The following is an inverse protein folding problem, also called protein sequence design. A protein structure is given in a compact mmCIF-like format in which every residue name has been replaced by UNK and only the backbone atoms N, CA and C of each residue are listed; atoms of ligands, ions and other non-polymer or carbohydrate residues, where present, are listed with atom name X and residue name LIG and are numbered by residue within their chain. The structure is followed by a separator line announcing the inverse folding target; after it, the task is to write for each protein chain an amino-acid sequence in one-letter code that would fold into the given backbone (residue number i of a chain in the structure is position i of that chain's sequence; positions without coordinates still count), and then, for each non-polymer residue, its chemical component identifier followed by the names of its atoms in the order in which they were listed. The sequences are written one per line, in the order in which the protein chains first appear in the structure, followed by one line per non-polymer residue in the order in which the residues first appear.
data_IF_068354022091
#
_entry.id   IF_068354022091
#
_cell.length_a   1.000
_cell.length_b   1.000
_cell.length_c   1.000
_cell.angle_alpha   90.00
_cell.angle_beta   90.00
_cell.angle_gamma   90.00
#
_symmetry.space_group_name_H-M   'P 1'
#
loop_
_entity.id
_entity.type
_entity.pdbx_description
1 polymer ?
#
# COMPACT_ATOMS: atom_id res chain seq x y z
N UNK A 1 -26.91 -32.75 1.15
CA UNK A 1 -25.66 -32.03 0.71
C UNK A 1 -26.20 -30.51 0.09
N UNK A 2 -27.42 -30.58 -0.50
CA UNK A 2 -27.65 -29.06 -1.38
C UNK A 2 -27.53 -28.05 -0.44
N UNK A 3 -28.23 -27.95 0.74
CA UNK A 3 -28.66 -26.75 1.15
C UNK A 3 -27.23 -25.94 2.03
N UNK A 4 -25.89 -26.21 2.29
CA UNK A 4 -24.81 -25.95 2.51
C UNK A 4 -24.17 -24.74 1.40
N UNK A 5 -23.91 -25.27 0.16
CA UNK A 5 -23.93 -25.11 -0.90
C UNK A 5 -24.59 -23.60 -1.40
N UNK A 6 -25.85 -23.38 -0.79
CA UNK A 6 -26.64 -21.94 -0.86
C UNK A 6 -26.04 -21.27 -0.22
N UNK A 7 -26.21 -21.50 1.45
CA UNK A 7 -25.56 -20.42 1.95
C UNK A 7 -24.34 -19.83 1.90
N UNK A 8 -23.52 -20.52 1.53
CA UNK A 8 -21.98 -19.98 1.52
C UNK A 8 -22.02 -19.26 -0.26
N UNK A 9 -22.93 -19.63 -1.17
CA UNK A 9 -22.58 -18.82 -2.44
C UNK A 9 -23.81 -17.35 -1.59
N UNK A 10 -24.87 -16.87 -1.48
CA UNK A 10 -25.77 -16.02 -0.22
C UNK A 10 -24.77 -15.57 0.37
N UNK A 11 -23.54 -15.76 1.21
CA UNK A 11 -22.93 -15.01 2.08
C UNK A 11 -21.73 -14.20 1.32
N UNK A 12 -21.35 -14.84 -0.17
CA UNK A 12 -20.20 -14.23 -0.60
C UNK A 12 -21.02 -13.16 -2.12
N UNK A 13 -22.22 -13.17 -2.10
CA UNK A 13 -22.96 -12.26 -3.04
C UNK A 13 -23.40 -10.97 -2.22
N UNK A 14 -23.66 -11.16 -0.76
CA UNK A 14 -23.49 -10.40 0.22
C UNK A 14 -22.40 -9.46 0.80
N UNK A 15 -21.40 -10.42 0.72
CA UNK A 15 -20.03 -9.52 0.83
C UNK A 15 -19.23 -8.86 -0.42
N UNK A 16 -19.51 -9.78 -1.51
CA UNK A 16 -19.50 -8.56 -2.82
C UNK A 16 -20.38 -7.24 -2.86
N UNK A 17 -21.72 -7.59 -2.65
CA UNK A 17 -22.60 -6.31 -2.48
C UNK A 17 -22.03 -5.43 -1.55
N UNK A 18 -21.88 -5.63 -0.37
CA UNK A 18 -21.16 -4.75 0.91
C UNK A 18 -20.10 -4.09 0.51
N UNK A 19 -18.95 -4.74 -0.29
CA UNK A 19 -17.92 -3.63 -0.78
C UNK A 19 -18.23 -2.31 -1.83
N UNK A 20 -18.05 -1.78 -1.22
CA UNK A 20 -17.71 -0.16 -1.78
C UNK A 20 -17.01 -0.28 -3.04
N UNK A 21 -15.83 -1.11 -3.28
CA UNK A 21 -15.33 -0.93 -4.45
C UNK A 21 -15.66 -2.07 -5.61
N UNK A 22 -17.26 -3.17 -5.15
CA UNK A 22 -17.23 -4.07 -5.99
C UNK A 22 -17.69 -3.70 -7.75
N UNK A 23 -18.40 -2.19 -7.37
CA UNK A 23 -19.27 -2.00 -8.64
C UNK A 23 -17.41 -1.45 -9.98
N UNK A 24 -16.12 -1.05 -9.25
CA UNK A 24 -15.37 -0.37 -9.94
C UNK A 24 -14.84 -2.23 -10.43
N UNK A 25 -14.78 -2.61 -9.64
CA UNK A 25 -14.27 -4.23 -9.81
C UNK A 25 -14.72 -4.81 -10.87
N UNK A 26 -16.45 -5.00 -11.00
CA UNK A 26 -17.54 -5.34 -11.99
C UNK A 26 -17.17 -4.19 -13.42
N UNK A 27 -16.69 -3.48 -13.57
CA UNK A 27 -16.43 -2.85 -14.48
C UNK A 27 -15.61 -3.08 -15.22
N UNK A 28 -13.97 -3.04 -14.60
CA UNK A 28 -12.88 -3.87 -15.10
C UNK A 28 -12.79 -5.28 -15.26
N UNK A 29 -13.97 -5.94 -15.22
CA UNK A 29 -13.88 -7.73 -15.09
C UNK A 29 -15.18 -7.27 -17.06
N UNK A 30 -15.61 -6.64 -16.62
CA UNK A 30 -16.25 -6.31 -18.41
C UNK A 30 -15.40 -5.81 -19.36
N UNK A 31 -14.52 -5.40 -18.97
CA UNK A 31 -13.52 -5.05 -19.88
C UNK A 31 -12.98 -3.32 -19.61
N UNK A 32 -13.27 -2.36 -18.96
CA UNK A 32 -13.78 -1.20 -18.50
C UNK A 32 -12.62 -1.30 -18.02
N UNK A 33 -11.48 -0.69 -18.33
CA UNK A 33 -9.88 -0.39 -18.04
C UNK A 33 -10.09 1.42 -16.83
N UNK A 34 -11.45 1.54 -16.96
CA UNK A 34 -11.69 3.08 -16.24
C UNK A 34 -11.84 2.47 -14.89
N UNK A 35 -12.48 1.47 -14.59
CA UNK A 35 -12.65 0.65 -13.09
C UNK A 35 -11.66 0.42 -12.63
N UNK A 36 -10.25 -0.24 -12.91
CA UNK A 36 -9.51 -0.32 -12.43
C UNK A 36 -8.42 0.97 -12.24
N UNK A 37 -8.39 1.85 -13.15
CA UNK A 37 -7.93 3.31 -12.63
C UNK A 37 -8.32 4.20 -11.60
N UNK A 38 -9.21 4.16 -11.55
CA UNK A 38 -10.21 4.29 -10.58
C UNK A 38 -9.90 3.62 -8.87
N UNK A 39 -9.49 2.48 -8.70
CA UNK A 39 -9.22 1.47 -7.69
C UNK A 39 -7.41 1.96 -7.25
N UNK A 40 -7.00 2.18 -8.40
CA UNK A 40 -5.52 2.72 -8.35
C UNK A 40 -5.61 4.38 -7.59
N UNK A 41 -6.64 4.92 -8.36
CA UNK A 41 -6.68 6.27 -7.24
C UNK A 41 -6.83 6.52 -6.13
N UNK A 42 -8.05 5.51 -5.62
CA UNK A 42 -8.40 5.19 -4.14
C UNK A 42 -7.52 4.92 -3.34
N UNK A 43 -6.58 3.82 -3.80
CA UNK A 43 -5.44 3.36 -3.21
C UNK A 43 -3.68 3.36 -2.73
N UNK A 44 -3.17 3.98 -3.84
CA UNK A 44 -2.44 4.48 -3.89
C UNK A 44 -1.74 5.15 -3.02
N UNK A 45 -2.44 6.14 -2.32
CA UNK A 45 -1.76 6.85 -1.29
C UNK A 45 -1.70 5.98 0.08
N UNK A 46 -2.68 4.87 0.56
CA UNK A 46 -2.60 3.96 1.47
C UNK A 46 -1.51 2.80 1.25
N UNK A 47 -1.66 2.28 -0.36
CA UNK A 47 -0.89 1.33 -0.61
C UNK A 47 0.65 1.24 -0.55
N UNK A 48 0.88 2.66 -1.05
CA UNK A 48 2.60 3.42 -0.80
C UNK A 48 2.94 4.29 0.75
N UNK A 49 1.59 4.67 1.64
CA UNK A 49 2.44 5.07 2.97
C UNK A 49 2.44 3.19 3.66
N UNK A 50 1.58 2.20 3.33
CA UNK A 50 1.87 1.02 3.96
C UNK A 50 3.17 0.40 3.59
N UNK A 51 3.74 0.21 2.70
CA UNK A 51 5.29 0.39 1.98
C UNK A 51 6.01 0.58 2.93
N UNK A 52 5.58 2.29 2.32
CA UNK A 52 7.20 3.29 3.18
C UNK A 52 6.80 3.15 4.64
N UNK A 53 5.75 2.59 5.45
CA UNK A 53 5.97 2.37 7.28
C UNK A 53 6.98 0.68 7.31
N UNK A 54 6.82 0.18 6.18
CA UNK A 54 7.07 -1.52 6.60
C UNK A 54 8.81 -1.42 5.57
N UNK A 55 8.27 -0.75 4.67
CA UNK A 55 10.23 -0.66 3.96
C UNK A 55 11.45 0.01 4.63
N UNK A 56 10.63 1.69 5.23
CA UNK A 56 11.60 2.51 5.72
C UNK A 56 12.30 3.41 5.04
N UNK A 57 12.19 3.14 3.38
CA UNK A 57 13.07 3.70 2.37
C UNK A 57 11.60 4.09 1.23
N UNK A 58 11.93 5.10 0.92
CA UNK A 58 11.01 5.87 -0.07
C UNK A 58 11.07 5.57 -1.67
N UNK A 59 11.98 4.98 -2.35
CA UNK A 59 12.51 4.45 -3.45
C UNK A 59 12.10 3.01 -3.23
N UNK A 60 12.45 2.36 -1.94
CA UNK A 60 11.79 1.09 -1.97
C UNK A 60 9.76 1.01 -2.09
N UNK A 61 9.61 1.72 -1.11
CA UNK A 61 8.18 2.45 -1.20
C UNK A 61 7.65 2.24 -2.28
N UNK A 62 8.13 3.11 -3.17
CA UNK A 62 7.66 3.39 -4.53
C UNK A 62 7.99 2.08 -5.71
N UNK A 63 9.08 1.76 -5.65
CA UNK A 63 9.13 0.16 -6.33
C UNK A 63 8.16 -1.12 -5.90
N UNK A 64 7.81 -1.50 -5.06
CA UNK A 64 6.76 -2.08 -4.39
C UNK A 64 5.52 -1.77 -4.38
N UNK A 65 5.17 -0.46 -4.42
CA UNK A 65 4.03 -0.24 -4.75
C UNK A 65 3.60 -0.19 -5.84
N UNK A 66 4.10 -0.07 -7.25
CA UNK A 66 3.91 -0.55 -8.35
C UNK A 66 3.98 -1.27 -8.57
N UNK A 67 4.52 -2.86 -8.19
CA UNK A 67 4.76 -4.08 -8.17
C UNK A 67 3.20 -4.92 -7.46
N UNK A 68 3.07 -4.02 -6.75
CA UNK A 68 1.63 -4.58 -5.80
C UNK A 68 0.20 -3.95 -7.08
N UNK A 69 0.27 -2.82 -7.77
CA UNK A 69 -0.56 -2.73 -8.49
C UNK A 69 -0.75 -3.38 -9.85
N UNK A 70 0.37 -3.79 -9.75
CA UNK A 70 0.85 -4.78 -11.38
C UNK A 70 0.03 -6.22 -11.15
N UNK A 71 0.70 -6.73 -9.76
CA UNK A 71 0.23 -7.89 -9.18
C UNK A 71 -1.41 -8.21 -8.78
N UNK A 72 -1.65 -6.70 -8.54
CA UNK A 72 -3.46 -6.55 -8.67
C UNK A 72 -4.42 -6.54 -9.98
N UNK A 73 -3.63 -5.85 -11.00
CA UNK A 73 -4.57 -6.20 -11.93
C UNK A 73 -4.25 -7.39 -12.43
N UNK A 74 -3.18 -8.28 -12.56
CA UNK A 74 -3.38 -9.62 -13.22
C UNK A 74 -4.13 -10.07 -11.93
N UNK A 75 -4.01 -10.24 -11.06
CA UNK A 75 -4.88 -11.46 -10.28
C UNK A 75 -6.30 -11.06 -10.11
N UNK A 76 -6.98 -9.67 -10.42
CA UNK A 76 -8.39 -8.81 -10.24
C UNK A 76 -9.23 -10.23 -10.23
N UNK A 77 -9.11 -10.59 -11.63
CA UNK A 77 -9.78 -11.78 -12.10
C UNK A 77 -10.10 -12.98 -11.37
N UNK A 78 -9.40 -13.67 -10.67
CA UNK A 78 -9.31 -14.60 -8.97
C UNK A 78 -9.71 -14.35 -7.74
N UNK A 79 -9.93 -12.45 -7.97
CA UNK A 79 -10.58 -11.98 -6.90
C UNK A 79 -11.90 -12.57 -6.55
N UNK A 80 -12.23 -13.54 -5.57
CA UNK A 80 -13.83 -14.13 -5.51
C UNK A 80 -14.58 -13.22 -4.70
N UNK A 81 -13.99 -12.56 -4.22
CA UNK A 81 -15.15 -11.36 -3.04
C UNK A 81 -15.41 -12.08 -1.57
N UNK A 82 -14.60 -12.94 -0.97
CA UNK A 82 -14.26 -13.65 -0.17
C UNK A 82 -14.07 -12.81 1.44
N UNK A 83 -13.69 -11.52 0.77
CA UNK A 83 -13.70 -10.54 1.80
C UNK A 83 -13.70 -8.97 0.90
N UNK A 84 -13.57 -8.08 1.67
CA UNK A 84 -13.37 -6.79 1.22
C UNK A 84 -12.02 -6.80 0.32
N UNK A 85 -12.07 -5.52 -0.72
CA UNK A 85 -10.94 -5.62 -1.59
C UNK A 85 -9.90 -4.79 -0.77
N UNK A 86 -10.28 -4.45 -0.35
CA UNK A 86 -9.38 -3.27 0.94
C UNK A 86 -8.51 -4.28 1.73
N UNK A 87 -8.64 -5.55 2.19
CA UNK A 87 -8.24 -6.59 2.80
C UNK A 87 -7.98 -7.38 2.23
N UNK A 88 -7.99 -7.54 0.92
CA UNK A 88 -7.34 -8.44 0.22
C UNK A 88 -5.94 -7.86 -0.74
N UNK A 89 -6.24 -6.16 -1.15
CA UNK A 89 -5.17 -5.80 -1.39
C UNK A 89 -3.80 -5.10 -0.03
N UNK A 90 -4.04 -5.22 0.95
CA UNK A 90 -3.43 -5.08 1.90
C UNK A 90 -2.51 -6.56 2.66
N UNK A 91 -3.34 -7.84 2.23
CA UNK A 91 -2.49 -8.76 2.24
C UNK A 91 -1.40 -8.86 0.90
N UNK A 92 -1.93 -8.36 -0.14
CA UNK A 92 -0.84 -8.52 -1.34
C UNK A 92 0.04 -7.45 -1.06
N UNK A 93 -0.23 -6.32 -0.61
CA UNK A 93 0.92 -5.53 -0.34
C UNK A 93 1.82 -5.89 0.84
N UNK A 94 1.29 -6.45 1.69
CA UNK A 94 2.33 -6.84 2.97
C UNK A 94 3.30 -8.09 2.58
N UNK A 95 2.92 -8.92 2.11
CA UNK A 95 3.36 -10.15 1.10
C UNK A 95 4.33 -9.32 0.10
N UNK A 96 4.33 -8.26 -0.31
CA UNK A 96 5.54 -7.97 -1.32
C UNK A 96 6.52 -7.01 -0.19
N UNK A 97 5.91 -6.70 0.61
CA UNK A 97 7.15 -6.34 1.26
C UNK A 97 7.81 -6.57 1.82
N UNK A 98 7.53 -7.77 2.39
CA UNK A 98 8.22 -8.85 3.36
C UNK A 98 8.95 -9.75 2.51
N UNK A 99 8.68 -9.64 0.88
CA UNK A 99 9.56 -10.43 0.42
C UNK A 99 10.72 -9.43 -0.34
N UNK A 100 10.34 -8.51 -0.51
CA UNK A 100 11.60 -7.67 -0.46
C UNK A 100 12.54 -7.28 0.62
N UNK A 101 11.77 -7.39 1.69
CA UNK A 101 12.36 -7.58 3.13
C UNK A 101 13.89 -8.70 3.40
N UNK A 102 12.82 -9.56 2.80
CA UNK A 102 14.09 -11.10 2.62
C UNK A 102 15.06 -11.01 1.33
N UNK A 103 14.57 -10.61 0.50
CA UNK A 103 15.33 -10.24 -0.12
C UNK A 103 16.84 -9.49 0.08
N UNK A 104 16.27 -8.21 0.24
CA UNK A 104 17.36 -7.37 0.88
C UNK A 104 18.42 -7.64 1.80
N UNK A 105 17.79 -8.67 3.04
CA UNK A 105 18.48 -9.41 3.79
C UNK A 105 19.16 -10.21 3.77
N UNK A 106 19.19 -10.88 2.25
CA UNK A 106 19.75 -12.15 2.06
C UNK A 106 21.30 -11.36 1.32
N UNK A 107 20.92 -10.08 0.57
CA UNK A 107 22.03 -9.80 0.45
C UNK A 107 23.11 -8.22 1.27
N UNK A 108 22.81 -8.54 2.09
CA UNK A 108 23.20 -7.52 3.38
C UNK A 108 23.11 -6.30 3.06
N UNK A 109 22.25 -5.92 1.85
CA UNK A 109 21.16 -4.71 1.63
C UNK A 109 21.43 -3.20 3.45
N UNK A 110 20.89 -3.94 4.43
CA UNK A 110 21.10 -3.58 5.78
C UNK A 110 21.97 -3.37 6.49
N UNK A 111 23.41 -3.67 5.81
CA UNK A 111 24.96 -3.66 6.71
C UNK A 111 25.51 -2.16 5.92
N UNK A 112 25.33 -1.38 5.28
CA UNK A 112 25.45 -0.70 4.95
C UNK A 112 24.95 0.76 5.45
N UNK A 113 23.88 1.41 5.98
CA UNK A 113 23.40 2.38 6.48
C UNK A 113 24.07 2.88 8.45
N UNK A 114 24.90 2.45 8.46
CA UNK A 114 25.95 4.06 8.60
C UNK A 114 26.69 4.23 8.62
N UNK A 115 26.35 5.58 8.49
CA UNK A 115 26.72 6.85 8.13
C UNK A 115 26.44 7.50 6.44
N UNK A 116 26.08 8.44 7.07
CA UNK A 116 26.11 9.92 5.72
C UNK A 116 24.56 9.80 5.05
N UNK A 117 24.18 10.29 5.86
CA UNK A 117 22.88 11.20 4.45
C UNK A 117 23.36 13.19 5.33
N UNK A 118 24.01 13.84 4.95
CA UNK A 118 24.34 15.14 4.21
C UNK A 118 23.16 15.46 3.49
N UNK A 119 23.55 16.57 3.55
CA UNK A 119 22.54 17.51 2.81
C UNK A 119 22.77 18.06 1.53
N UNK A 120 21.72 17.81 0.64
CA UNK A 120 21.84 18.33 -0.48
C UNK A 120 20.21 19.08 -1.31
N UNK A 121 20.34 19.68 -0.74
CA UNK A 121 19.64 21.28 -1.61
C UNK A 121 20.20 21.29 -3.03
N UNK A 122 19.13 20.93 -4.30
CA UNK A 122 19.52 21.53 -5.24
C UNK A 122 18.14 21.32 -6.69
N UNK A 123 17.95 22.56 -6.87
CA UNK A 123 16.85 23.04 -7.35
C UNK A 123 16.38 21.87 -8.48
N UNK A 124 14.84 21.85 -8.72
CA UNK A 124 14.01 20.79 -9.64
C UNK A 124 12.68 21.73 -9.92
N UNK A 125 12.25 22.59 -10.40
CA UNK A 125 10.70 23.29 -10.84
C UNK A 125 10.34 21.92 -11.27
N UNK A 126 8.76 21.43 -10.86
CA UNK A 126 7.77 21.64 -11.14
C UNK A 126 6.59 22.48 -11.09
N UNK A 127 5.44 22.71 -11.55
CA UNK A 127 4.52 23.19 -11.49
C UNK A 127 2.90 22.25 -11.77
N UNK A 128 2.33 22.44 -10.57
CA UNK A 128 0.75 22.88 -10.85
C UNK A 128 0.22 22.55 -9.69
N UNK A 129 -0.47 23.63 -9.47
CA UNK A 129 -1.33 24.40 -8.28
C UNK A 129 -2.30 22.93 -7.88
N UNK A 130 -2.58 22.90 -6.46
CA UNK A 130 -4.09 22.72 -5.92
C UNK A 130 -4.14 23.56 -4.75
N UNK A 131 -4.92 24.62 -4.76
CA UNK A 131 -5.24 24.86 -3.57
C UNK A 131 -4.94 24.58 -1.78
N UNK A 132 -4.15 25.95 -1.42
CA UNK A 132 -3.49 25.29 0.28
C UNK A 132 -4.63 25.77 1.10
N UNK A 133 -4.28 24.11 2.08
CA UNK A 133 -4.53 24.49 3.78
C UNK A 133 -3.33 24.08 3.96
N UNK A 134 -2.15 24.82 3.38
CA UNK A 134 -0.92 24.07 3.68
C UNK A 134 -0.34 25.42 5.25
N UNK A 135 0.73 23.95 5.99
CA UNK A 135 0.77 24.22 7.74
C UNK A 135 2.65 25.27 6.75
N UNK A 136 2.76 25.98 7.79
CA UNK A 136 3.78 26.90 7.47
C UNK A 136 5.19 25.90 6.97
N UNK A 137 6.29 26.38 6.37
CA UNK A 137 7.18 25.11 5.97
C UNK A 137 7.90 24.78 7.26
N UNK A 138 7.46 26.10 8.88
CA UNK A 138 8.77 25.40 9.35
C UNK A 138 7.00 24.20 10.24
N UNK A 139 6.01 24.25 10.28
CA UNK A 139 5.92 22.72 10.79
C UNK A 139 5.89 21.77 9.76
N UNK A 140 5.57 21.84 8.67
CA UNK A 140 6.40 20.46 7.68
C UNK A 140 7.52 20.04 8.28
N UNK A 141 8.29 20.94 8.57
CA UNK A 141 10.11 20.16 8.89
C UNK A 141 9.46 19.47 10.78
N UNK A 142 8.65 20.20 11.24
CA UNK A 142 8.27 19.66 12.83
C UNK A 142 7.54 18.29 12.43
N UNK A 143 6.74 17.90 11.10
CA UNK A 143 6.01 17.13 11.04
C UNK A 143 6.96 15.72 10.24
N UNK A 144 7.85 16.36 9.96
CA UNK A 144 8.49 15.20 9.06
C UNK A 144 10.06 14.69 10.12
N UNK A 145 10.29 15.64 11.41
CA UNK A 145 10.84 15.38 12.64
C UNK A 145 10.25 13.94 13.06
N UNK A 146 8.78 14.39 13.40
CA UNK A 146 8.05 13.54 13.98
C UNK A 146 7.60 12.16 13.00
N UNK A 147 7.31 12.11 11.77
CA UNK A 147 7.02 11.03 11.05
C UNK A 147 8.29 10.27 11.34
N UNK A 148 9.93 10.52 11.17
CA UNK A 148 11.01 10.20 10.97
C UNK A 148 11.38 9.66 12.23
N UNK A 149 10.94 10.03 13.62
CA UNK A 149 11.53 9.46 14.50
C UNK A 149 10.22 8.38 15.08
N UNK A 150 9.10 8.71 14.73
CA UNK A 150 7.45 7.12 14.94
C UNK A 150 8.65 6.46 13.86
N UNK A 151 8.77 6.40 12.56
CA UNK A 151 9.77 5.57 11.41
C UNK A 151 10.53 4.57 12.15
N UNK A 152 11.04 5.61 12.86
CA UNK A 152 12.85 4.72 13.15
C UNK A 152 12.39 3.88 14.51
N UNK A 153 11.38 4.37 15.28
CA UNK A 153 10.28 3.24 16.39
C UNK A 153 9.83 1.85 15.80
N UNK A 154 8.81 2.54 14.36
CA UNK A 154 8.37 1.51 13.72
C UNK A 154 9.47 0.18 13.51
N UNK A 155 10.82 0.75 12.63
CA UNK A 155 11.40 -0.11 12.52
C UNK A 155 12.66 -1.25 13.61
N UNK A 156 12.28 -0.73 14.88
CA UNK A 156 12.58 -1.09 15.79
C UNK A 156 11.84 -2.55 16.46
N UNK A 157 10.33 -2.40 15.79
CA UNK A 157 10.16 -3.83 16.40
C UNK A 157 9.73 -4.85 15.40
N UNK A 158 9.65 -5.66 15.99
CA UNK A 158 9.73 -7.19 15.00
C UNK A 158 8.64 -7.29 14.02
N UNK A 159 8.61 -8.15 12.71
CA UNK A 159 8.03 -8.82 11.41
C UNK A 159 6.03 -8.59 11.77
N UNK A 160 6.60 -9.24 12.72
CA UNK A 160 4.62 -9.46 14.04
C UNK A 160 4.27 -8.58 14.42
N UNK A 161 5.13 -7.92 15.23
CA UNK A 161 4.71 -6.45 16.38
C UNK A 161 4.34 -5.51 15.03
N UNK A 162 5.01 -5.05 13.82
CA UNK A 162 4.51 -3.93 13.10
C UNK A 162 3.06 -4.50 12.09
N UNK A 163 2.99 -5.43 11.99
CA UNK A 163 1.83 -6.36 11.30
C UNK A 163 0.94 -6.16 12.16
N UNK A 164 0.66 -5.88 13.28
CA UNK A 164 -0.52 -5.40 14.62
C UNK A 164 -1.01 -4.16 14.49
N UNK A 165 -0.13 -3.31 14.18
CA UNK A 165 -0.12 -2.12 14.10
C UNK A 165 -0.87 -1.01 13.35
N UNK A 166 -0.54 -2.02 12.11
CA UNK A 166 -1.22 -1.56 10.64
C UNK A 166 -2.11 -1.89 10.52
N UNK A 167 -3.52 -2.73 11.05
CA UNK A 167 -4.62 -3.07 10.91
C UNK A 167 -5.59 -1.80 11.49
#
# INVERSE_FOLDING_TARGET
MALFRNRKLAKRLKAQVSDPDWELIERFLKGEEAGFNQLVLNYQNRVYGLCYRIMGSLEEAEEIAQEVFITVYNSLSEFRGDSRFSTWLYRITVNHCKNRLKYLGRRGYFQSDSLDHGLETEDGEFSRQMESEDFSPLERLEQKEVERLVQGKIMELDEEQRAMILL
#
